data_IF_289085529690
#
_entry.id   IF_289085529690
#
_cell.length_a   1.000
_cell.length_b   1.000
_cell.length_c   1.000
_cell.angle_alpha   90.00
_cell.angle_beta   90.00
_cell.angle_gamma   90.00
#
_symmetry.space_group_name_H-M   'P 1'
#
loop_
_entity.id
_entity.type
_entity.pdbx_description
1 polymer ?
#
# COMPACT_ATOMS: atom_id res chain seq x y z
N UNK A 1 -3.63 15.66 12.56
CA UNK A 1 -4.18 14.55 13.07
C UNK A 1 -2.79 14.22 14.01
N UNK A 2 -3.22 13.86 15.30
CA UNK A 2 -2.04 13.15 15.97
C UNK A 2 -2.07 11.57 15.67
N UNK A 3 -1.02 11.24 16.23
CA UNK A 3 -0.21 9.92 16.07
C UNK A 3 -1.56 9.06 16.58
N UNK A 4 -1.78 9.03 18.05
CA UNK A 4 -2.41 8.17 18.66
C UNK A 4 -3.95 8.08 18.09
N UNK A 5 -4.55 8.98 17.82
CA UNK A 5 -5.38 9.69 17.29
C UNK A 5 -5.80 8.71 15.85
N UNK A 6 -4.76 9.18 14.66
CA UNK A 6 -4.71 7.87 13.63
C UNK A 6 -4.77 6.53 13.32
N UNK A 7 -3.50 6.00 14.32
CA UNK A 7 -3.71 4.71 14.79
C UNK A 7 -5.09 3.92 15.59
N UNK A 8 -5.87 4.76 16.05
CA UNK A 8 -7.10 4.42 17.25
C UNK A 8 -8.06 4.48 16.38
N UNK A 9 -8.28 5.56 15.40
CA UNK A 9 -9.56 5.86 14.25
C UNK A 9 -9.61 5.66 13.06
N UNK A 10 -8.64 4.83 12.15
CA UNK A 10 -8.34 4.58 11.28
C UNK A 10 -9.17 3.04 11.15
N UNK A 11 -10.08 3.19 9.82
CA UNK A 11 -11.03 2.30 9.57
C UNK A 11 -11.03 1.95 7.73
N UNK A 12 -11.33 0.78 7.29
CA UNK A 12 -11.44 0.19 6.38
C UNK A 12 -12.85 0.32 5.72
N UNK A 13 -12.34 1.90 4.74
CA UNK A 13 -13.66 1.94 3.93
C UNK A 13 -13.54 1.53 2.63
N UNK A 14 -14.83 1.12 2.12
CA UNK A 14 -14.82 0.56 0.88
C UNK A 14 -16.04 1.46 0.00
N UNK A 15 -16.80 2.75 0.64
CA UNK A 15 -17.61 3.39 -0.08
C UNK A 15 -16.52 4.84 -0.37
N UNK A 16 -16.24 5.27 -1.37
CA UNK A 16 -15.27 6.41 -1.58
C UNK A 16 -16.66 7.82 -2.38
N UNK A 17 -15.18 8.85 -2.44
CA UNK A 17 -15.93 9.96 -2.64
C UNK A 17 -15.53 9.89 -4.23
N UNK A 18 -16.14 10.66 -4.61
CA UNK A 18 -15.96 10.89 -6.46
C UNK A 18 -15.08 12.56 -6.28
N UNK A 19 -13.83 12.10 -5.84
CA UNK A 19 -12.82 12.99 -5.62
C UNK A 19 -11.98 12.48 -6.25
N UNK A 20 -11.17 13.26 -6.82
CA UNK A 20 -9.64 12.67 -7.20
C UNK A 20 -8.24 12.87 -6.19
N UNK A 21 -7.38 11.92 -6.18
CA UNK A 21 -6.27 12.84 -5.41
C UNK A 21 -5.14 12.83 -6.14
N UNK A 22 -4.80 14.64 -5.76
CA UNK A 22 -3.44 15.33 -6.23
C UNK A 22 -2.42 14.20 -6.48
N UNK A 23 -1.48 14.78 -7.21
CA UNK A 23 -0.39 13.57 -7.59
C UNK A 23 0.85 13.57 -6.37
N UNK A 24 0.62 14.93 -6.12
CA UNK A 24 1.80 15.38 -4.85
C UNK A 24 1.17 14.75 -3.91
N UNK A 25 -0.03 14.51 -3.17
CA UNK A 25 -0.46 14.07 -2.04
C UNK A 25 -0.14 12.70 -1.87
N UNK A 26 -0.79 12.00 -3.31
CA UNK A 26 -0.16 10.65 -3.38
C UNK A 26 1.55 10.53 -3.03
N UNK A 27 2.24 10.93 -3.60
CA UNK A 27 4.12 10.95 -3.33
C UNK A 27 4.23 11.10 -1.75
N UNK A 28 3.43 12.19 -1.59
CA UNK A 28 3.65 12.02 0.02
C UNK A 28 3.22 10.83 1.06
N UNK A 29 2.01 10.40 0.70
CA UNK A 29 1.73 9.35 0.94
C UNK A 29 2.66 7.76 1.09
N UNK A 30 3.13 7.65 -0.48
CA UNK A 30 4.24 6.79 -0.86
C UNK A 30 5.03 6.97 0.23
N UNK A 31 5.58 8.24 0.47
CA UNK A 31 6.90 8.39 0.80
C UNK A 31 6.90 8.03 2.59
N UNK A 32 5.60 8.22 2.75
CA UNK A 32 5.27 7.37 4.63
C UNK A 32 4.99 6.29 4.45
N UNK A 33 4.93 5.72 3.35
CA UNK A 33 5.19 4.02 3.36
C UNK A 33 7.22 3.89 3.22
N UNK A 34 7.77 4.06 2.56
CA UNK A 34 9.32 3.70 2.04
C UNK A 34 9.65 4.42 3.26
N UNK A 35 9.64 5.28 4.59
CA UNK A 35 9.93 4.91 5.43
C UNK A 35 9.59 4.05 7.10
N UNK A 36 9.37 2.46 6.26
CA UNK A 36 8.67 1.67 6.99
C UNK A 36 10.11 0.87 7.54
N UNK A 37 10.32 0.57 8.41
CA UNK A 37 11.26 -0.39 8.61
C UNK A 37 11.07 -1.72 7.52
N UNK A 38 12.35 -2.18 7.27
CA UNK A 38 12.62 -3.54 6.50
C UNK A 38 13.64 -4.42 6.83
N UNK A 39 13.65 -5.41 7.29
CA UNK A 39 14.58 -6.19 7.53
C UNK A 39 15.88 -6.10 6.69
N UNK A 40 16.92 -6.04 7.49
CA UNK A 40 18.62 -5.22 6.99
C UNK A 40 18.35 -4.26 6.54
N UNK A 41 16.92 -3.49 6.19
CA UNK A 41 17.30 -1.89 5.16
C UNK A 41 17.21 -2.73 3.96
N UNK A 42 16.44 -3.36 3.27
CA UNK A 42 16.77 -4.20 2.24
C UNK A 42 15.60 -3.54 1.12
N UNK A 43 14.99 -2.43 1.65
CA UNK A 43 13.89 -1.88 1.08
C UNK A 43 13.23 -2.53 -0.33
N UNK A 44 12.75 -3.88 -0.24
CA UNK A 44 12.06 -4.79 -1.15
C UNK A 44 11.47 -4.11 -1.97
N UNK A 45 10.13 -3.52 -1.21
CA UNK A 45 8.92 -2.96 -1.81
C UNK A 45 8.73 -2.29 -3.41
N UNK A 46 8.01 -2.03 -3.87
CA UNK A 46 7.98 -1.40 -5.22
C UNK A 46 5.86 -0.72 -5.10
N UNK A 47 5.95 0.50 -5.38
CA UNK A 47 4.59 0.87 -5.25
C UNK A 47 3.92 0.60 -6.68
N UNK A 48 3.33 0.31 -7.12
CA UNK A 48 2.20 0.46 -8.30
C UNK A 48 0.77 1.69 -8.34
N UNK A 49 1.05 2.50 -8.91
CA UNK A 49 -0.18 3.56 -8.55
C UNK A 49 -0.97 3.41 -9.68
N UNK A 50 -2.33 3.17 -9.78
CA UNK A 50 -3.19 3.38 -10.76
C UNK A 50 -4.16 3.90 -10.42
N UNK A 51 -4.56 5.01 -11.26
CA UNK A 51 -5.57 5.76 -11.53
C UNK A 51 -6.26 5.86 -12.89
N UNK A 52 -6.00 5.51 -13.53
CA UNK A 52 -6.83 4.51 -15.15
C UNK A 52 -7.78 4.23 -14.46
N UNK A 53 -9.25 4.97 -14.91
CA UNK A 53 -10.51 4.38 -14.90
C UNK A 53 -11.54 3.23 -15.39
N UNK A 54 -10.48 2.79 -16.83
CA UNK A 54 -10.58 2.00 -17.11
C UNK A 54 -9.70 0.56 -16.64
N UNK A 55 -8.64 0.82 -16.24
CA UNK A 55 -8.24 -0.08 -15.73
C UNK A 55 -8.59 -0.67 -14.57
N UNK A 56 -9.12 0.44 -13.59
CA UNK A 56 -9.61 -0.13 -12.34
C UNK A 56 -10.63 -0.66 -12.10
N UNK A 57 -11.78 -0.32 -13.59
CA UNK A 57 -12.41 -1.18 -13.23
C UNK A 57 -12.53 -2.54 -13.91
N UNK A 58 -11.44 -3.02 -14.91
CA UNK A 58 -10.63 -4.32 -15.03
C UNK A 58 -10.49 -5.10 -13.93
N UNK A 59 -9.56 -4.03 -13.31
CA UNK A 59 -9.73 -4.98 -11.34
C UNK A 59 -10.40 -6.52 -10.99
N UNK A 60 -11.49 -6.34 -10.60
CA UNK A 60 -12.64 -6.98 -10.40
C UNK A 60 -12.76 -8.30 -10.97
N UNK A 61 -12.36 -8.16 -12.04
CA UNK A 61 -11.89 -9.19 -13.47
C UNK A 61 -10.81 -10.65 -12.55
N UNK A 62 -9.72 -9.17 -12.06
CA UNK A 62 -8.11 -9.82 -11.43
C UNK A 62 -8.70 -10.83 -9.98
N UNK A 63 -9.37 -10.03 -9.16
CA UNK A 63 -9.29 -10.40 -8.02
C UNK A 63 -10.87 -9.99 -7.73
N UNK A 64 -11.70 -10.91 -6.91
CA UNK A 64 -12.56 -10.92 -6.88
C UNK A 64 -13.38 -9.86 -5.52
N UNK A 65 -12.26 -9.71 -4.49
CA UNK A 65 -12.61 -9.21 -3.26
C UNK A 65 -12.22 -7.90 -3.88
N UNK A 66 -11.78 -7.28 -5.29
CA UNK A 66 -11.37 -5.64 -5.35
C UNK A 66 -12.36 -5.15 -6.48
N UNK A 67 -13.84 -5.49 -6.23
CA UNK A 67 -15.25 -5.50 -7.25
C UNK A 67 -15.24 -3.36 -6.73
N UNK A 68 -15.35 -3.30 -5.53
CA UNK A 68 -15.02 -1.56 -5.39
C UNK A 68 -14.51 -0.55 -5.98
N UNK A 69 -12.77 -1.22 -6.12
CA UNK A 69 -11.79 -0.47 -6.63
C UNK A 69 -12.14 0.14 -7.84
N UNK A 70 -13.40 -0.37 -8.79
CA UNK A 70 -13.61 0.52 -9.44
C UNK A 70 -14.12 2.28 -9.18
N UNK A 71 -14.94 2.37 -7.98
CA UNK A 71 -15.19 3.63 -7.19
C UNK A 71 -13.92 4.42 -6.75
N UNK A 72 -12.85 3.55 -6.64
CA UNK A 72 -12.26 4.13 -6.01
C UNK A 72 -11.10 6.06 -7.02
N UNK A 73 -10.82 6.64 -5.94
CA UNK A 73 -9.73 7.38 -7.28
C UNK A 73 -8.40 6.78 -7.66
N UNK A 74 -7.79 5.92 -6.74
CA UNK A 74 -6.90 4.91 -7.00
C UNK A 74 -6.62 4.08 -6.51
N UNK A 75 -5.87 3.25 -6.81
CA UNK A 75 -5.53 2.17 -6.37
C UNK A 75 -3.62 1.77 -6.12
N UNK A 76 -3.81 1.53 -4.65
CA UNK A 76 -1.89 1.36 -4.75
C UNK A 76 -1.61 -0.38 -4.55
N UNK A 77 -0.88 -0.42 -5.44
CA UNK A 77 -0.49 -1.95 -5.44
C UNK A 77 0.94 -2.23 -4.63
N UNK A 78 1.18 -2.92 -3.55
CA UNK A 78 2.54 -2.50 -2.92
C UNK A 78 2.96 -4.26 -3.52
N UNK A 79 4.06 -3.94 -4.15
CA UNK A 79 4.55 -4.91 -4.58
C UNK A 79 5.99 -5.20 -4.17
N UNK A 80 6.49 -6.77 -3.92
CA UNK A 80 7.85 -6.87 -2.83
C UNK A 80 8.55 -7.64 -4.26
N UNK A 81 9.71 -7.09 -4.24
CA UNK A 81 11.29 -7.61 -5.34
C UNK A 81 11.67 -9.01 -4.39
N UNK A 82 11.56 -9.41 -4.85
CA UNK A 82 12.33 -11.47 -3.88
C UNK A 82 13.75 -11.19 -4.03
N UNK A 83 14.21 -11.17 -5.24
CA UNK A 83 15.76 -10.73 -5.21
C UNK A 83 16.20 -9.48 -3.75
N UNK A 84 15.60 -8.52 -3.62
CA UNK A 84 15.90 -7.57 -2.78
C UNK A 84 15.65 -7.51 -1.09
N UNK A 85 14.35 -8.85 -1.02
CA UNK A 85 14.39 -9.40 0.25
C UNK A 85 15.27 -9.55 0.93
N UNK A 86 15.26 -9.65 2.31
CA UNK A 86 16.65 -10.73 3.07
C UNK A 86 15.42 -11.62 3.66
N UNK A 87 16.42 -13.03 2.98
CA UNK A 87 15.83 -14.08 3.47
C UNK A 87 16.43 -14.83 4.71
N UNK A 88 15.98 -15.51 5.61
CA UNK A 88 16.52 -16.05 6.39
C UNK A 88 17.60 -17.17 6.47
N UNK A 89 17.59 -18.41 5.39
CA UNK A 89 18.55 -19.12 4.97
C UNK A 89 18.69 -19.33 3.49
N UNK A 90 19.42 -19.95 3.17
CA UNK A 90 19.72 -19.93 1.37
C UNK A 90 19.24 -21.33 0.92
N UNK A 91 18.82 -21.99 2.16
CA UNK A 91 18.28 -23.55 2.26
C UNK A 91 16.62 -23.33 2.30
N UNK A 92 15.95 -22.49 2.54
CA UNK A 92 14.63 -21.96 3.20
C UNK A 92 14.27 -21.12 2.41
N UNK A 93 14.28 -21.45 0.89
CA UNK A 93 13.69 -20.12 0.41
C UNK A 93 12.23 -20.01 0.12
N UNK A 94 11.84 -20.53 0.89
CA UNK A 94 10.17 -20.51 1.34
C UNK A 94 10.17 -19.51 2.52
N UNK A 95 10.79 -18.84 3.39
CA UNK A 95 11.04 -17.90 4.23
C UNK A 95 11.45 -16.80 3.92
N UNK A 96 10.94 -15.70 3.48
CA UNK A 96 11.65 -14.25 3.30
C UNK A 96 10.86 -13.25 4.37
N UNK A 97 11.62 -11.88 4.66
CA UNK A 97 10.81 -10.83 5.07
C UNK A 97 10.12 -10.23 3.96
N UNK A 98 9.69 -10.70 3.19
CA UNK A 98 8.83 -9.52 1.83
C UNK A 98 8.07 -9.18 2.32
N UNK A 99 7.02 -10.31 3.03
CA UNK A 99 5.39 -10.31 3.20
C UNK A 99 5.14 -9.37 4.34
N UNK A 100 6.38 -9.81 5.45
CA UNK A 100 6.71 -8.80 6.51
C UNK A 100 6.64 -7.19 6.34
N UNK A 101 8.02 -6.75 5.37
CA UNK A 101 8.25 -5.58 4.96
C UNK A 101 6.73 -4.86 4.01
N UNK A 102 6.51 -5.57 3.10
CA UNK A 102 5.47 -4.84 2.68
C UNK A 102 4.19 -5.00 3.39
N UNK A 103 3.67 -5.28 4.42
CA UNK A 103 2.66 -5.19 5.40
C UNK A 103 3.01 -4.06 6.33
N UNK A 104 4.53 -3.93 6.60
CA UNK A 104 4.59 -2.53 7.79
C UNK A 104 4.33 -1.39 6.75
N UNK A 105 4.80 -1.56 5.46
CA UNK A 105 4.51 -0.08 4.14
C UNK A 105 3.38 0.27 4.27
N UNK A 106 2.40 -1.09 4.00
CA UNK A 106 0.89 -1.13 3.76
C UNK A 106 0.31 0.11 4.83
N UNK A 107 0.34 -0.50 6.18
CA UNK A 107 0.02 0.04 6.89
C UNK A 107 0.94 1.62 7.09
N UNK A 108 1.98 1.84 7.32
CA UNK A 108 2.37 3.38 6.80
C UNK A 108 1.38 4.16 5.47
N UNK A 109 1.49 3.53 4.61
CA UNK A 109 0.61 4.01 4.01
C UNK A 109 -1.55 4.36 4.48
N UNK A 110 -1.71 3.39 4.73
CA UNK A 110 -3.17 3.72 5.14
C UNK A 110 -3.08 4.74 6.33
N UNK A 111 -2.14 4.86 6.55
CA UNK A 111 -2.04 5.42 8.16
C UNK A 111 -1.84 7.04 7.74
N UNK A 112 -0.93 7.12 6.55
CA UNK A 112 -0.76 8.70 5.74
C UNK A 112 -1.87 8.80 4.90
N UNK A 113 -2.26 7.98 4.86
CA UNK A 113 -3.85 8.54 3.61
C UNK A 113 -5.15 8.68 4.40
N UNK A 114 -5.27 8.44 5.75
CA UNK A 114 -6.32 8.14 6.60
C UNK A 114 -5.49 9.54 7.42
N UNK A 115 -4.29 10.11 7.54
CA UNK A 115 -4.79 11.48 8.35
C UNK A 115 -4.56 12.93 6.90
N UNK A 116 -4.54 12.64 6.02
CA UNK A 116 -5.06 13.36 5.16
C UNK A 116 -6.79 13.59 4.64
N UNK A 117 -7.20 12.80 5.46
CA UNK A 117 -8.68 12.60 4.89
C UNK A 117 -9.21 11.70 3.65
N UNK A 118 -8.14 10.71 3.19
CA UNK A 118 -8.39 9.54 2.36
C UNK A 118 -8.65 8.75 2.37
#
# INVERSE_FOLDING_TARGET
MELMEGLLTRRSVRKYQDKPIERETMMEIIKAAQYSPTAHNRQPWEFLVIDDREFLAELRHIQRWTSFAKDAACVVIVCGDTEKSFSRSKEDEKWTFIDVDCAIATENLMLAAWARGI
#
